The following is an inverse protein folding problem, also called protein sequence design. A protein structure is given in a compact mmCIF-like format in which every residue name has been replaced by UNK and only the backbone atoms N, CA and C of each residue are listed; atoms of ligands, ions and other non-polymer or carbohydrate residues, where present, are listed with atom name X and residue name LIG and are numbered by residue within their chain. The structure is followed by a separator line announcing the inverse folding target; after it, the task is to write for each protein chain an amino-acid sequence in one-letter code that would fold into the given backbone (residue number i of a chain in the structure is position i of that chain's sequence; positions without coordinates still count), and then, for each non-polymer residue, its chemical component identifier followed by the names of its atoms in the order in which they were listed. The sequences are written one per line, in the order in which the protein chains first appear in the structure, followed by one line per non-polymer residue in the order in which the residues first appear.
data_IF_087251702930
#
_entry.id   IF_087251702930
#
_cell.length_a   1.000
_cell.length_b   1.000
_cell.length_c   1.000
_cell.angle_alpha   90.00
_cell.angle_beta   90.00
_cell.angle_gamma   90.00
#
_symmetry.space_group_name_H-M   'P 1'
#
loop_
_entity.id
_entity.type
_entity.pdbx_description
1 polymer ?
#
# COMPACT_ATOMS: atom_id res chain seq x y z
N UNK A 1 -16.04 -77.58 -20.50
CA UNK A 1 -16.14 -76.29 -21.17
C UNK A 1 -15.98 -75.37 -20.17
N UNK A 2 -15.46 -74.55 -19.05
CA UNK A 2 -15.26 -73.43 -17.87
C UNK A 2 -14.84 -72.38 -19.05
N UNK A 3 -15.90 -71.18 -18.59
CA UNK A 3 -16.20 -70.26 -19.21
C UNK A 3 -15.72 -69.25 -17.48
N UNK A 4 -14.38 -68.38 -18.25
CA UNK A 4 -14.06 -67.76 -16.84
C UNK A 4 -14.32 -66.18 -17.25
N UNK A 5 -15.22 -65.89 -16.33
CA UNK A 5 -15.40 -64.68 -16.17
C UNK A 5 -14.53 -63.46 -15.47
N UNK A 6 -13.77 -62.48 -16.70
CA UNK A 6 -13.16 -61.61 -16.26
C UNK A 6 -13.93 -60.29 -14.93
N UNK A 7 -13.49 -60.57 -13.85
CA UNK A 7 -14.20 -59.08 -13.50
C UNK A 7 -13.37 -57.97 -13.37
N UNK A 8 -13.83 -57.33 -14.63
CA UNK A 8 -13.49 -55.48 -14.47
C UNK A 8 -13.46 -54.61 -12.81
N UNK A 9 -12.02 -54.77 -12.30
CA UNK A 9 -12.17 -53.56 -11.11
C UNK A 9 -12.56 -52.62 -11.75
N UNK A 10 -13.46 -51.42 -11.08
CA UNK A 10 -13.43 -49.97 -11.04
C UNK A 10 -12.45 -49.32 -10.44
N UNK A 11 -11.24 -48.57 -11.16
CA UNK A 11 -10.25 -47.69 -11.05
C UNK A 11 -11.44 -46.43 -10.26
N UNK A 12 -11.32 -46.22 -8.63
CA UNK A 12 -11.92 -45.25 -8.10
C UNK A 12 -10.85 -43.88 -8.41
N UNK A 13 -11.02 -42.65 -9.30
CA UNK A 13 -10.19 -41.89 -9.46
C UNK A 13 -10.69 -40.86 -8.12
N UNK A 14 -9.84 -40.75 -7.26
CA UNK A 14 -9.52 -39.61 -5.95
C UNK A 14 -9.67 -38.13 -6.44
N UNK A 15 -10.74 -37.77 -6.80
CA UNK A 15 -10.27 -36.24 -6.91
C UNK A 15 -9.86 -35.27 -5.54
N UNK A 16 -9.14 -34.57 -5.59
CA UNK A 16 -8.13 -34.18 -4.42
C UNK A 16 -8.95 -32.76 -4.63
N UNK A 17 -10.03 -32.16 -4.41
CA UNK A 17 -10.59 -30.90 -3.88
C UNK A 17 -9.63 -30.51 -3.10
N UNK A 18 -8.71 -29.05 -3.93
CA UNK A 18 -7.73 -28.26 -3.21
C UNK A 18 -8.34 -27.39 -2.41
N UNK A 19 -9.08 -27.25 -1.40
CA UNK A 19 -9.94 -25.90 -0.73
C UNK A 19 -8.49 -24.90 -0.79
N UNK A 20 -8.96 -24.23 -2.04
CA UNK A 20 -8.47 -22.65 -2.00
C UNK A 20 -9.40 -22.51 -0.98
N UNK A 21 -8.71 -21.84 0.84
CA UNK A 21 -9.63 -21.55 1.64
C UNK A 21 -9.90 -19.97 1.32
N UNK A 22 -11.18 -19.55 1.07
CA UNK A 22 -11.53 -18.41 1.13
C UNK A 22 -11.10 -17.46 2.60
N UNK A 23 -10.35 -16.81 2.89
CA UNK A 23 -9.51 -16.12 4.28
C UNK A 23 -10.98 -14.89 4.21
N UNK A 24 -11.91 -15.26 5.14
CA UNK A 24 -13.06 -13.82 5.27
C UNK A 24 -11.75 -12.91 5.65
N UNK A 25 -12.42 -12.06 4.84
CA UNK A 25 -11.98 -10.36 5.01
C UNK A 25 -12.38 -10.16 6.97
N UNK A 26 -11.51 -10.20 7.83
CA UNK A 26 -12.24 -9.37 8.99
C UNK A 26 -11.92 -8.02 8.51
N UNK A 27 -13.42 -7.99 8.81
CA UNK A 27 -13.87 -6.36 9.04
C UNK A 27 -12.47 -5.57 9.58
N UNK A 28 -12.34 -4.69 8.86
CA UNK A 28 -11.23 -3.51 9.38
C UNK A 28 -11.66 -2.65 11.04
N UNK A 29 -10.75 -3.60 11.63
CA UNK A 29 -11.03 -2.62 13.12
C UNK A 29 -10.13 -1.39 13.11
N UNK A 30 -10.14 -0.77 12.55
CA UNK A 30 -9.26 0.37 12.30
C UNK A 30 -9.99 2.04 12.30
N UNK A 31 -8.79 2.65 12.93
CA UNK A 31 -9.40 4.22 12.92
C UNK A 31 -8.93 4.77 11.34
N UNK A 32 -9.26 6.17 11.23
CA UNK A 32 -8.98 7.04 9.81
C UNK A 32 -7.78 7.43 10.78
N UNK A 33 -6.82 7.43 9.30
CA UNK A 33 -5.51 8.89 9.56
C UNK A 33 -6.18 9.46 8.66
N UNK A 34 -4.05 10.48 8.64
CA UNK A 34 -4.86 11.56 7.99
C UNK A 34 -2.99 12.05 7.34
N UNK A 35 -3.30 12.62 6.28
CA UNK A 35 -2.02 12.94 5.61
C UNK A 35 -1.10 14.42 6.34
N UNK A 36 -0.56 14.49 6.74
CA UNK A 36 -0.12 15.39 7.21
C UNK A 36 0.78 16.06 6.74
N UNK A 37 0.80 17.21 5.68
CA UNK A 37 1.07 17.62 4.40
C UNK A 37 1.70 19.22 5.28
N UNK A 38 2.58 19.33 4.76
CA UNK A 38 3.86 20.20 5.40
C UNK A 38 4.41 21.62 4.34
N UNK A 39 3.92 21.56 3.10
CA UNK A 39 3.94 22.42 2.41
C UNK A 39 3.23 23.51 2.05
N UNK A 40 3.36 24.30 3.12
CA UNK A 40 2.33 25.56 3.25
C UNK A 40 3.45 27.03 4.21
N UNK A 41 3.10 27.75 4.37
CA UNK A 41 4.01 29.24 5.26
C UNK A 41 2.79 29.50 6.52
N UNK A 42 2.09 28.88 6.85
CA UNK A 42 0.68 28.78 8.07
C UNK A 42 0.37 28.09 8.93
N UNK A 43 1.38 27.12 8.51
CA UNK A 43 0.86 25.43 9.33
C UNK A 43 1.15 25.18 10.80
N UNK A 44 0.50 25.29 11.77
CA UNK A 44 0.43 25.12 13.16
C UNK A 44 1.88 24.33 13.13
N UNK A 45 2.40 24.65 14.16
CA UNK A 45 3.69 23.64 14.95
C UNK A 45 3.34 22.26 15.43
N UNK A 46 4.15 21.34 15.19
CA UNK A 46 3.65 19.80 15.30
C UNK A 46 3.43 19.50 16.31
N UNK A 47 3.55 20.20 17.34
CA UNK A 47 3.43 19.72 19.07
C UNK A 47 1.45 19.92 19.38
N UNK A 48 1.12 20.90 18.50
CA UNK A 48 -0.13 21.86 18.45
C UNK A 48 -0.85 20.74 17.25
N UNK A 49 -0.59 20.07 15.89
CA UNK A 49 -0.99 18.95 15.48
C UNK A 49 -1.05 17.71 16.18
N UNK A 50 0.23 17.43 16.83
CA UNK A 50 -0.45 16.13 17.88
C UNK A 50 -1.10 16.30 19.06
N UNK A 51 -1.74 17.76 19.52
CA UNK A 51 -2.61 18.02 20.49
C UNK A 51 -4.04 17.87 19.41
N UNK A 52 -4.06 18.37 18.48
CA UNK A 52 -5.12 18.36 17.71
C UNK A 52 -5.73 17.04 17.21
N UNK A 53 -4.65 16.14 16.49
CA UNK A 53 -4.91 14.72 16.18
C UNK A 53 -5.76 13.91 17.45
N UNK A 54 -4.91 14.02 18.75
CA UNK A 54 -5.55 13.69 19.97
C UNK A 54 -6.69 13.96 19.88
N UNK A 55 -7.42 15.52 20.07
CA UNK A 55 -8.69 15.79 21.00
C UNK A 55 -9.56 15.32 19.22
N UNK A 56 -9.14 15.20 18.06
CA UNK A 56 -10.35 14.35 17.08
C UNK A 56 -10.14 13.03 17.12
N UNK A 57 -9.61 12.42 18.06
CA UNK A 57 -9.50 11.06 18.04
C UNK A 57 -8.96 10.27 16.46
N UNK A 58 -8.77 10.95 16.13
CA UNK A 58 -7.27 10.12 14.95
C UNK A 58 -6.04 9.35 15.81
N UNK A 59 -5.47 8.16 15.15
CA UNK A 59 -4.49 7.69 16.03
C UNK A 59 -3.65 8.03 14.81
N UNK A 60 -3.97 8.13 13.68
CA UNK A 60 -2.46 7.79 12.36
C UNK A 60 -2.23 8.91 11.93
N UNK A 61 -1.32 9.19 11.49
CA UNK A 61 -0.60 10.30 10.18
C UNK A 61 0.48 9.25 9.60
N UNK A 62 0.17 10.19 8.34
CA UNK A 62 1.27 10.29 7.69
C UNK A 62 1.76 11.58 7.18
N UNK A 63 3.54 11.40 7.15
CA UNK A 63 4.60 12.31 7.09
C UNK A 63 5.15 12.00 5.19
N UNK A 64 5.52 13.01 4.39
CA UNK A 64 5.90 12.92 2.99
C UNK A 64 7.77 12.73 3.19
N UNK A 65 8.61 12.97 4.61
CA UNK A 65 9.78 13.25 4.43
C UNK A 65 9.54 12.61 6.03
N UNK A 66 11.53 12.76 6.72
CA UNK A 66 11.37 12.30 8.00
C UNK A 66 11.88 13.13 8.72
N UNK A 67 10.66 14.76 8.65
CA UNK A 67 11.04 15.41 9.39
C UNK A 67 11.44 15.25 11.24
N UNK A 68 12.44 16.04 11.43
CA UNK A 68 12.61 15.59 13.12
C UNK A 68 12.03 16.28 14.27
N UNK A 69 11.52 17.55 13.80
CA UNK A 69 10.38 18.39 14.85
C UNK A 69 8.95 17.62 15.17
N UNK A 70 8.63 17.06 13.77
CA UNK A 70 7.99 16.05 13.81
C UNK A 70 7.90 14.75 14.58
N UNK A 71 9.45 13.95 14.32
CA UNK A 71 9.10 12.42 15.00
C UNK A 71 9.23 13.32 16.73
N UNK A 72 9.68 14.20 16.63
CA UNK A 72 9.90 14.64 18.43
C UNK A 72 8.80 14.76 19.29
N UNK A 73 7.62 15.34 18.33
CA UNK A 73 6.60 16.11 18.72
C UNK A 73 5.59 14.70 19.18
N UNK A 74 5.83 13.55 18.15
CA UNK A 74 5.05 12.56 18.31
C UNK A 74 5.39 11.62 19.22
N UNK A 75 6.91 11.93 19.62
CA UNK A 75 7.23 11.04 21.02
C UNK A 75 6.33 11.16 22.14
N UNK A 76 6.12 10.08 22.61
CA UNK A 76 5.23 9.91 24.08
C UNK A 76 4.06 9.84 23.84
N UNK A 77 3.07 10.31 22.34
CA UNK A 77 1.77 10.48 21.50
C UNK A 77 1.19 9.48 22.10
N UNK A 78 0.99 8.51 21.56
CA UNK A 78 0.79 7.02 21.30
C UNK A 78 -0.03 6.98 20.03
N UNK A 79 0.46 7.88 19.07
CA UNK A 79 -0.44 7.81 17.69
C UNK A 79 1.02 7.44 17.02
N UNK A 80 0.34 6.89 16.02
CA UNK A 80 1.25 5.88 14.53
C UNK A 80 1.35 6.75 13.68
N UNK A 81 2.49 6.97 13.41
CA UNK A 81 3.46 7.35 12.50
C UNK A 81 4.18 6.82 10.94
N UNK A 82 3.56 7.67 10.09
CA UNK A 82 4.38 6.36 9.21
C UNK A 82 5.31 7.38 8.45
N UNK A 83 6.25 7.44 8.03
CA UNK A 83 7.65 8.45 7.83
C UNK A 83 7.41 8.19 6.12
N UNK A 84 8.00 8.73 5.08
CA UNK A 84 8.48 9.07 4.05
C UNK A 84 9.53 8.64 3.58
N UNK A 85 10.52 8.30 2.32
CA UNK A 85 11.33 8.36 2.14
C UNK A 85 11.26 9.49 0.30
N UNK A 86 11.66 10.90 0.24
CA UNK A 86 11.33 11.19 -1.40
C UNK A 86 11.76 10.50 -2.58
N UNK A 87 11.24 10.57 -3.16
CA UNK A 87 11.50 10.58 -4.76
C UNK A 87 13.30 10.71 -5.08
N UNK A 88 13.85 11.52 -4.71
CA UNK A 88 14.98 12.08 -5.20
C UNK A 88 15.58 11.24 -4.39
N UNK A 89 15.65 10.11 -3.36
CA UNK A 89 16.77 9.43 -2.76
C UNK A 89 16.41 8.06 -3.81
N UNK A 90 16.00 7.93 -4.38
CA UNK A 90 15.47 6.15 -4.70
C UNK A 90 16.76 5.95 -6.01
N UNK A 91 17.31 6.84 -6.75
CA UNK A 91 18.64 6.11 -7.41
C UNK A 91 19.38 5.76 -6.57
N UNK A 92 19.74 6.98 -5.88
CA UNK A 92 21.11 6.51 -4.92
C UNK A 92 20.99 5.20 -3.98
N UNK A 93 19.70 4.96 -2.94
CA UNK A 93 19.23 3.76 -2.62
C UNK A 93 19.04 2.51 -3.16
N UNK A 94 18.89 2.76 -4.48
CA UNK A 94 18.46 1.36 -5.32
C UNK A 94 19.99 0.70 -5.41
N UNK A 95 21.00 1.32 -5.69
CA UNK A 95 22.59 1.56 -6.55
C UNK A 95 23.50 1.00 -4.62
N UNK A 96 23.31 1.77 -3.45
CA UNK A 96 23.79 1.27 -2.83
C UNK A 96 22.94 1.04 -1.13
N UNK A 97 22.95 -0.16 -0.57
CA UNK A 97 22.37 -0.46 0.71
C UNK A 97 22.21 0.39 1.72
N UNK A 98 24.20 0.70 1.66
CA UNK A 98 24.30 1.74 2.83
C UNK A 98 23.52 3.07 3.45
N UNK A 99 22.82 3.29 1.59
CA UNK A 99 22.72 4.93 1.88
C UNK A 99 21.33 4.79 2.53
N UNK A 100 20.37 3.49 2.17
CA UNK A 100 19.19 3.12 3.09
C UNK A 100 19.34 2.94 4.84
N UNK A 101 20.70 1.68 4.73
CA UNK A 101 20.75 1.80 6.67
C UNK A 101 21.27 3.21 7.02
N UNK A 102 22.09 4.14 6.70
CA UNK A 102 22.37 5.27 7.18
C UNK A 102 21.03 6.00 7.32
N UNK A 103 20.33 6.72 6.25
CA UNK A 103 19.04 7.13 6.39
C UNK A 103 18.14 6.33 7.74
N UNK A 104 17.92 5.07 7.61
CA UNK A 104 17.06 4.69 8.69
C UNK A 104 17.84 5.05 10.29
N UNK A 105 18.97 5.28 10.07
CA UNK A 105 19.69 5.27 11.59
C UNK A 105 19.76 6.91 11.77
N UNK A 106 19.15 7.67 10.96
CA UNK A 106 19.75 9.16 11.46
C UNK A 106 17.85 9.41 11.36
N UNK A 107 17.15 9.03 10.83
CA UNK A 107 15.57 9.40 10.57
C UNK A 107 14.61 8.63 11.41
N UNK A 108 14.92 7.54 11.56
CA UNK A 108 14.06 6.24 12.50
C UNK A 108 14.92 5.82 13.37
N UNK A 109 15.69 5.04 13.68
CA UNK A 109 16.16 4.66 14.96
C UNK A 109 16.07 5.49 16.04
N UNK A 110 16.55 6.86 16.12
CA UNK A 110 17.25 7.75 17.38
C UNK A 110 15.39 7.72 17.91
N UNK A 111 14.47 7.58 17.50
CA UNK A 111 13.19 8.19 17.73
C UNK A 111 12.01 6.77 18.14
N UNK A 112 12.84 5.50 18.27
CA UNK A 112 12.43 4.60 18.92
C UNK A 112 12.70 4.14 20.12
N UNK A 113 11.71 3.75 20.99
CA UNK A 113 10.34 3.08 20.90
C UNK A 113 9.55 4.37 20.67
N UNK A 114 10.13 5.26 21.67
CA UNK A 114 9.03 6.49 22.25
C UNK A 114 8.05 7.07 21.35
N UNK A 115 8.84 7.30 19.66
CA UNK A 115 7.68 7.32 18.96
C UNK A 115 7.42 6.33 17.91
N UNK A 116 5.71 6.23 17.89
CA UNK A 116 5.68 4.94 16.92
C UNK A 116 5.15 5.14 15.48
N UNK A 117 6.82 4.85 14.96
CA UNK A 117 7.12 4.81 13.81
C UNK A 117 6.23 3.26 13.35
N UNK A 118 5.58 3.28 12.33
CA UNK A 118 4.76 1.85 11.99
C UNK A 118 5.50 1.32 10.73
N UNK A 119 5.65 2.36 9.87
CA UNK A 119 6.04 1.84 8.50
C UNK A 119 6.88 2.85 7.96
N UNK A 120 7.19 2.89 6.52
CA UNK A 120 8.36 3.57 5.44
C UNK A 120 7.69 3.37 4.28
N UNK A 121 7.31 4.48 3.83
CA UNK A 121 6.53 4.91 2.32
C UNK A 121 7.80 5.39 1.77
N UNK A 122 8.49 4.17 0.71
CA UNK A 122 9.64 4.49 -0.64
C UNK A 122 9.11 4.88 -1.54
N UNK A 123 9.35 6.25 -1.80
CA UNK A 123 8.79 7.47 -2.71
C UNK A 123 7.18 7.42 -2.86
N UNK A 124 6.73 7.86 -3.91
CA UNK A 124 5.64 8.76 -4.00
C UNK A 124 5.19 8.63 -5.28
N UNK A 125 4.38 7.92 -6.04
CA UNK A 125 3.47 8.05 -7.03
C UNK A 125 4.51 7.50 -7.99
N UNK A 126 5.44 6.59 -8.20
CA UNK A 126 6.45 6.58 -9.07
C UNK A 126 6.22 5.75 -10.00
N UNK A 127 5.24 4.61 -10.43
CA UNK A 127 5.19 4.29 -11.64
C UNK A 127 3.83 4.65 -12.23
N UNK A 128 3.59 5.94 -11.65
CA UNK A 128 2.43 6.91 -12.14
C UNK A 128 2.71 8.13 -12.92
N UNK A 129 4.21 8.40 -12.63
CA UNK A 129 4.53 9.64 -13.03
C UNK A 129 5.56 8.97 -14.58
N UNK A 130 6.05 9.80 -15.57
CA UNK A 130 6.74 9.91 -16.41
C UNK A 130 8.64 9.76 -16.76
N UNK A 131 8.89 9.74 -15.30
CA UNK A 131 10.54 9.40 -14.71
C UNK A 131 11.14 8.00 -14.98
N UNK A 132 11.38 7.69 -16.18
CA UNK A 132 11.57 6.47 -16.49
C UNK A 132 13.17 5.99 -15.38
N UNK A 133 13.80 6.82 -15.16
CA UNK A 133 14.95 6.32 -14.32
C UNK A 133 14.87 6.12 -12.55
N UNK A 134 13.33 6.84 -12.09
CA UNK A 134 13.09 6.52 -10.82
C UNK A 134 12.01 5.24 -11.35
N UNK A 135 11.34 4.92 -12.20
CA UNK A 135 10.76 3.72 -12.10
C UNK A 135 11.77 2.43 -12.15
N UNK A 136 12.80 2.64 -12.81
CA UNK A 136 13.85 1.62 -12.60
C UNK A 136 14.49 1.55 -11.53
N UNK A 137 14.70 2.75 -10.72
CA UNK A 137 15.14 2.64 -9.11
C UNK A 137 14.43 1.93 -8.40
N UNK A 138 12.88 1.97 -8.65
CA UNK A 138 11.76 2.00 -7.17
C UNK A 138 12.14 0.69 -6.30
N UNK A 139 12.58 -0.69 -7.21
CA UNK A 139 12.02 -2.01 -6.81
C UNK A 139 13.32 -2.17 -5.81
N UNK A 140 14.36 -1.90 -6.49
CA UNK A 140 15.89 -1.75 -6.17
C UNK A 140 15.90 -0.78 -4.69
N UNK A 141 15.66 0.31 -4.79
CA UNK A 141 15.40 1.28 -3.39
C UNK A 141 14.44 0.61 -2.31
N UNK A 142 13.27 -0.08 -2.73
CA UNK A 142 12.50 -0.88 -1.41
C UNK A 142 13.11 -2.10 -1.32
N UNK A 143 13.89 -2.67 -2.10
CA UNK A 143 14.26 -4.07 -1.28
C UNK A 143 15.65 -3.67 -0.40
N UNK A 144 16.30 -2.28 -0.80
CA UNK A 144 17.93 -2.41 0.04
C UNK A 144 17.04 -1.23 1.09
N UNK A 145 15.68 -0.87 1.30
CA UNK A 145 15.06 -0.51 2.46
C UNK A 145 14.60 -1.60 3.49
N UNK A 146 14.42 -1.94 2.63
CA UNK A 146 13.85 -4.16 3.47
C UNK A 146 14.62 -4.49 4.14
N UNK A 147 15.97 -4.59 3.59
CA UNK A 147 17.25 -5.57 4.04
C UNK A 147 17.87 -4.63 5.14
N UNK A 148 17.86 -3.42 4.97
CA UNK A 148 18.47 -2.32 6.13
C UNK A 148 17.40 -2.38 7.19
N UNK A 149 16.21 -2.49 6.95
CA UNK A 149 15.45 -2.89 8.49
C UNK A 149 15.25 -4.11 8.85
N UNK A 150 15.73 -5.23 8.39
CA UNK A 150 15.77 -6.79 8.86
C UNK A 150 17.50 -6.45 9.67
N UNK A 151 18.26 -5.82 8.93
CA UNK A 151 19.93 -5.92 9.26
C UNK A 151 19.59 -5.07 10.61
N UNK A 152 18.95 -4.10 10.55
CA UNK A 152 18.40 -3.50 11.94
C UNK A 152 17.60 -4.02 13.47
N UNK A 153 16.98 -5.24 12.57
CA UNK A 153 15.91 -5.80 13.43
C UNK A 153 14.54 -5.12 13.44
N UNK A 154 14.27 -4.14 12.82
CA UNK A 154 13.17 -3.25 12.85
C UNK A 154 12.01 -3.89 11.89
N UNK A 155 11.96 -5.04 11.39
CA UNK A 155 10.80 -5.48 10.42
C UNK A 155 9.57 -5.68 10.90
N UNK A 156 9.61 -6.29 12.87
CA UNK A 156 8.72 -7.04 13.46
C UNK A 156 8.27 -5.89 13.13
N UNK A 157 8.46 -4.28 13.34
CA UNK A 157 7.54 -3.08 13.63
C UNK A 157 7.47 -2.38 13.12
N UNK A 158 8.12 -1.80 11.54
CA UNK A 158 8.05 -1.13 10.68
C UNK A 158 7.98 -1.77 9.22
N UNK A 159 6.69 -1.59 8.97
CA UNK A 159 6.51 -2.44 7.47
C UNK A 159 7.07 -1.17 6.83
N UNK A 160 7.06 -1.63 4.97
CA UNK A 160 7.52 -0.76 4.15
C UNK A 160 6.61 -1.21 3.40
N UNK A 161 6.27 0.33 2.63
CA UNK A 161 4.99 -0.04 1.01
C UNK A 161 5.95 1.55 0.29
N UNK A 162 5.35 0.92 -0.79
CA UNK A 162 5.39 2.29 -1.92
C UNK A 162 3.80 2.55 -2.18
N UNK A 163 3.54 4.08 -2.31
CA UNK A 163 1.99 5.08 -2.17
C UNK A 163 2.35 4.72 -3.85
N UNK A 164 0.77 3.93 -4.96
CA UNK A 164 0.81 3.83 -5.89
C UNK A 164 -0.35 5.53 -6.12
N UNK A 165 -0.13 5.72 -7.34
CA UNK A 165 -1.33 6.13 -7.94
C UNK A 165 -2.64 5.52 -8.93
N UNK A 166 -3.59 5.81 -8.91
CA UNK A 166 -4.41 4.99 -10.04
C UNK A 166 -4.07 4.90 -11.45
N UNK A 167 -2.77 6.14 -12.17
CA UNK A 167 -2.18 5.70 -13.27
C UNK A 167 -1.80 4.22 -13.15
N UNK A 168 -1.50 3.25 -12.50
CA UNK A 168 -0.77 2.46 -12.17
C UNK A 168 -1.72 1.36 -12.97
N UNK A 169 -2.85 1.25 -13.38
CA UNK A 169 -3.97 0.38 -13.69
C UNK A 169 -4.44 1.13 -15.43
N UNK A 170 -4.28 0.14 -16.38
CA UNK A 170 -4.75 0.73 -17.68
C UNK A 170 -6.54 0.24 -17.60
N UNK A 171 -7.02 -0.62 -17.56
CA UNK A 171 -8.18 -1.12 -16.95
C UNK A 171 -8.13 -1.10 -15.09
N UNK A 172 -10.08 -0.02 -15.11
CA UNK A 172 -10.04 -0.33 -13.61
C UNK A 172 -11.53 -0.60 -13.70
N UNK A 173 -12.29 -0.23 -14.94
CA UNK A 173 -13.79 -0.61 -15.07
C UNK A 173 -14.53 -1.55 -16.14
N UNK A 174 -15.46 -2.55 -15.34
CA UNK A 174 -15.77 -2.80 -13.97
C UNK A 174 -14.25 -3.27 -13.37
N UNK A 175 -14.79 -3.05 -11.47
CA UNK A 175 -13.75 -3.17 -10.80
C UNK A 175 -13.01 -4.61 -11.03
N UNK A 176 -14.05 -5.84 -11.26
CA UNK A 176 -13.78 -7.11 -11.69
C UNK A 176 -12.78 -7.36 -12.45
N UNK A 177 -13.02 -6.48 -13.76
CA UNK A 177 -11.52 -6.42 -14.65
C UNK A 177 -10.67 -5.50 -14.83
N UNK A 178 -10.23 -5.54 -13.37
CA UNK A 178 -8.91 -4.49 -13.54
C UNK A 178 -7.82 -4.64 -13.78
N UNK A 179 -7.00 -4.26 -14.71
CA UNK A 179 -5.44 -4.78 -14.59
C UNK A 179 -4.62 -3.58 -14.84
N UNK A 180 -3.35 -3.81 -14.56
CA UNK A 180 -2.35 -2.77 -14.57
C UNK A 180 -1.94 -2.77 -15.83
N UNK A 181 -1.09 -1.43 -16.13
CA UNK A 181 -0.75 -0.85 -17.69
C UNK A 181 0.57 -1.60 -18.16
N UNK A 182 0.56 -2.49 -19.07
CA UNK A 182 1.49 -3.25 -19.50
C UNK A 182 2.94 -2.66 -19.50
N UNK A 183 3.08 -1.39 -19.58
CA UNK A 183 4.68 -0.61 -19.56
C UNK A 183 5.26 -0.61 -18.40
N UNK A 184 4.45 -0.82 -17.07
CA UNK A 184 5.02 -1.14 -15.72
C UNK A 184 4.97 -2.20 -15.01
N UNK A 185 4.72 -2.90 -15.74
CA UNK A 185 4.53 -4.97 -15.29
C UNK A 185 5.89 -5.12 -14.84
N UNK A 186 6.53 -5.19 -15.50
CA UNK A 186 8.68 -5.17 -15.10
C UNK A 186 8.40 -4.87 -13.68
N UNK A 187 8.37 -3.36 -13.43
CA UNK A 187 8.45 -2.90 -12.34
C UNK A 187 7.69 -3.68 -11.14
N UNK A 188 6.16 -3.39 -11.39
CA UNK A 188 4.62 -3.75 -10.57
C UNK A 188 4.96 -5.26 -9.73
N UNK A 189 5.89 -6.39 -10.61
CA UNK A 189 5.79 -7.67 -10.32
C UNK A 189 6.70 -8.11 -8.79
N UNK A 190 7.99 -7.58 -9.46
CA UNK A 190 8.90 -7.71 -7.86
C UNK A 190 8.71 -7.07 -6.94
N UNK A 191 8.21 -6.16 -7.03
CA UNK A 191 7.54 -5.11 -6.09
C UNK A 191 6.14 -5.82 -5.26
N UNK A 192 5.12 -6.43 -6.35
CA UNK A 192 4.02 -7.51 -5.37
C UNK A 192 4.94 -8.76 -4.68
N UNK A 193 5.91 -9.28 -5.66
CA UNK A 193 6.80 -10.62 -4.99
C UNK A 193 7.31 -10.36 -3.40
N UNK A 194 7.54 -9.06 -3.61
CA UNK A 194 8.38 -8.33 -2.09
C UNK A 194 7.52 -8.26 -1.20
N UNK A 195 6.34 -7.61 -1.11
CA UNK A 195 5.22 -7.58 -0.28
C UNK A 195 4.20 -8.50 -0.24
N UNK A 196 4.35 -9.14 -0.97
CA UNK A 196 3.47 -10.90 -0.89
C UNK A 196 4.80 -11.50 0.67
N UNK A 197 6.08 -11.63 0.38
CA UNK A 197 6.89 -11.97 1.09
C UNK A 197 7.18 -11.75 2.54
N UNK A 198 7.54 -10.23 2.67
CA UNK A 198 7.30 -9.20 3.73
C UNK A 198 5.82 -9.19 4.80
N UNK A 199 4.80 -9.46 3.77
CA UNK A 199 3.38 -9.26 4.86
C UNK A 199 3.02 -7.63 4.09
N UNK A 200 3.77 -6.85 3.81
CA UNK A 200 3.29 -5.46 3.32
C UNK A 200 2.14 -5.52 2.41
N UNK A 201 0.95 -4.09 2.33
CA UNK A 201 0.05 -4.06 1.76
C UNK A 201 0.58 -3.37 0.62
N UNK A 202 -0.28 -3.59 -0.40
CA UNK A 202 -0.36 -2.66 -1.70
C UNK A 202 -1.44 -1.55 -1.34
N UNK A 203 -0.38 -0.14 -1.57
CA UNK A 203 -0.98 1.04 -1.36
C UNK A 203 -0.72 2.23 -2.15
N UNK A 204 -2.11 2.51 -2.10
CA UNK A 204 -3.17 3.59 -3.32
C UNK A 204 -3.82 4.26 -2.72
N UNK A 205 -2.96 5.56 -3.38
CA UNK A 205 -3.53 7.01 -3.34
C UNK A 205 -5.72 6.81 -4.38
N UNK A 206 -6.13 7.53 -3.10
CA UNK A 206 -7.29 7.20 -4.35
C UNK A 206 -8.10 8.73 -3.81
N UNK A 207 -8.46 8.64 -5.44
CA UNK A 207 -9.41 9.95 -5.53
C UNK A 207 -10.61 10.18 -6.30
N UNK A 208 -12.17 9.95 -5.41
CA UNK A 208 -12.86 9.98 -6.59
C UNK A 208 -13.20 11.17 -7.28
N UNK A 209 -12.74 12.36 -6.45
CA UNK A 209 -12.85 13.68 -6.89
C UNK A 209 -12.09 13.68 -8.20
N UNK A 210 -10.98 13.08 -8.42
CA UNK A 210 -10.27 13.02 -9.98
C UNK A 210 -11.03 12.54 -10.66
N UNK A 211 -11.50 11.57 -10.70
CA UNK A 211 -12.20 10.40 -11.14
C UNK A 211 -13.61 11.20 -12.07
N UNK A 212 -14.64 11.87 -10.93
CA UNK A 212 -15.60 12.40 -11.40
C UNK A 212 -14.99 13.77 -12.52
N UNK A 213 -13.92 14.56 -11.70
CA UNK A 213 -13.86 15.66 -12.89
C UNK A 213 -13.56 15.29 -14.06
N UNK A 214 -12.61 14.65 -14.02
CA UNK A 214 -12.29 14.12 -15.58
C UNK A 214 -13.42 13.28 -16.82
N UNK A 215 -14.34 12.40 -15.95
CA UNK A 215 -15.43 12.41 -16.35
C UNK A 215 -16.76 12.48 -15.78
N UNK A 216 -17.35 13.40 -16.02
CA UNK A 216 -18.33 13.85 -14.73
C UNK A 216 -19.66 13.74 -15.67
N UNK A 217 -19.60 13.55 -16.83
CA UNK A 217 -20.67 12.56 -18.00
C UNK A 217 -21.08 11.82 -17.80
N UNK A 218 -20.40 10.59 -17.31
CA UNK A 218 -20.34 9.55 -17.00
C UNK A 218 -20.37 8.83 -15.30
N UNK A 219 -19.60 10.02 -14.54
CA UNK A 219 -19.47 9.75 -13.04
C UNK A 219 -20.42 10.65 -12.49
N UNK A 220 -21.25 10.08 -11.62
CA UNK A 220 -22.43 10.32 -10.80
C UNK A 220 -21.84 11.23 -9.77
N UNK A 221 -22.07 12.29 -9.40
CA UNK A 221 -21.27 12.89 -8.02
C UNK A 221 -21.98 12.46 -6.72
N UNK A 222 -22.99 12.13 -6.71
CA UNK A 222 -23.64 11.36 -5.63
C UNK A 222 -23.04 10.00 -6.01
N UNK A 223 -22.50 9.76 -5.88
CA UNK A 223 -21.68 8.31 -6.30
C UNK A 223 -20.33 8.49 -5.85
N UNK A 224 -19.51 9.66 -6.30
CA UNK A 224 -18.35 9.94 -6.30
C UNK A 224 -18.13 10.80 -4.27
N UNK A 225 -19.36 11.25 -3.91
CA UNK A 225 -19.42 11.63 -2.37
C UNK A 225 -20.36 11.00 -1.82
N UNK A 226 -20.06 9.35 -2.05
CA UNK A 226 -21.08 8.30 -1.17
C UNK A 226 -22.04 8.49 -0.71
N UNK A 227 -22.77 9.20 -1.21
CA UNK A 227 -24.66 9.51 -1.29
C UNK A 227 -25.29 8.85 -2.45
N UNK A 228 -26.64 8.36 -1.47
CA UNK A 228 -27.56 7.85 -2.34
C UNK A 228 -27.40 8.40 -4.26
N UNK A 229 -27.55 7.18 -4.83
CA UNK A 229 -27.26 6.89 -6.19
C UNK A 229 -27.97 6.14 -7.04
N UNK A 230 -28.28 5.75 -7.93
CA UNK A 230 -29.37 4.79 -8.80
C UNK A 230 -28.26 3.43 -8.52
N UNK A 231 -27.38 3.37 -8.55
CA UNK A 231 -26.50 2.13 -8.25
C UNK A 231 -26.32 2.10 -9.66
N UNK A 232 -24.69 1.91 -10.13
CA UNK A 232 -24.58 0.97 -11.38
C UNK A 232 -25.11 -0.26 -11.36
N UNK A 233 -26.44 -0.63 -11.70
CA UNK A 233 -26.81 -2.04 -11.48
C UNK A 233 -25.72 -2.91 -11.91
N UNK A 234 -25.07 -3.56 -11.11
CA UNK A 234 -24.35 -4.50 -11.31
C UNK A 234 -24.16 -4.97 -9.59
N UNK A 235 -24.80 -6.76 -9.49
CA UNK A 235 -24.07 -7.11 -8.05
C UNK A 235 -22.71 -6.47 -6.83
N UNK A 236 -22.49 -6.31 -6.24
CA UNK A 236 -21.57 -5.29 -5.12
C UNK A 236 -20.46 -4.67 -5.86
N UNK A 237 -20.88 -3.45 -5.10
CA UNK A 237 -19.48 -2.69 -4.75
C UNK A 237 -18.99 -1.53 -4.19
N UNK A 238 -19.00 -1.21 -2.60
CA UNK A 238 -18.29 -0.33 -2.31
C UNK A 238 -16.94 -0.66 -2.12
N UNK A 239 -16.41 -1.58 -3.39
CA UNK A 239 -15.12 -1.91 -3.33
C UNK A 239 -14.64 -1.37 -4.56
N UNK A 240 -14.34 -0.41 -5.35
CA UNK A 240 -13.57 -0.26 -6.60
C UNK A 240 -12.15 -0.58 -6.49
N UNK A 241 -11.77 -0.38 -5.53
CA UNK A 241 -10.40 -0.87 -5.23
C UNK A 241 -9.81 -1.66 -4.72
N UNK A 242 -10.94 -2.25 -3.29
CA UNK A 242 -10.57 -3.28 -2.77
C UNK A 242 -10.82 -4.49 -3.17
N UNK A 243 -11.41 -4.66 -4.65
CA UNK A 243 -11.71 -5.91 -5.21
C UNK A 243 -10.41 -5.56 -6.34
N UNK A 244 -10.00 -4.77 -6.75
CA UNK A 244 -8.46 -4.86 -7.61
C UNK A 244 -7.55 -5.40 -6.85
N UNK A 245 -7.33 -5.44 -5.80
CA UNK A 245 -6.19 -5.88 -4.74
C UNK A 245 -6.52 -7.29 -4.19
N UNK A 246 -7.43 -7.89 -4.47
CA UNK A 246 -7.32 -9.49 -4.56
C UNK A 246 -7.47 -10.13 -5.62
N UNK A 247 -6.23 -9.95 -6.60
CA UNK A 247 -5.92 -10.40 -7.76
C UNK A 247 -4.91 -11.35 -7.38
N UNK A 248 -5.09 -12.64 -8.13
CA UNK A 248 -4.21 -13.93 -7.94
C UNK A 248 -3.17 -14.33 -8.38
#
# INVERSE_FOLDING_TARGET
MHTSFCRLRPLFLLLSFSSYGIIPAAPFTGTYGINYGRIADNIPPPQTVVSLLKATKIKNARIYDADHSVLEAFRGSGLELMVGIGNEYLKEMSLNEERAVHWIRENVQPYLPYTHITGIAVGNEVLGGSDQELQEALFGALKNVYTALNRLQLTDYIEILTPHSQAVFANSYPPSSCTFNENILEYMKPILDLFLKTGSPFFLNTYPFLSYKSDPEHIDINYALFLPNPGFMMQTQVCTMITCLTLR
#
